data_IF_187634597805
#
_entry.id   IF_187634597805
#
_cell.length_a   1.000
_cell.length_b   1.000
_cell.length_c   1.000
_cell.angle_alpha   90.00
_cell.angle_beta   90.00
_cell.angle_gamma   90.00
#
_symmetry.space_group_name_H-M   'P 1'
#
loop_
_entity.id
_entity.type
_entity.pdbx_description
1 polymer ?
#
# COMPACT_ATOMS: atom_id res chain seq x y z
N UNK A 1 17.14 78.02 -26.64
CA UNK A 1 17.76 76.80 -25.67
C UNK A 1 16.29 76.02 -25.28
N UNK A 2 15.79 75.34 -25.94
CA UNK A 2 14.74 73.86 -25.92
C UNK A 2 15.42 72.89 -25.33
N UNK A 3 15.15 71.76 -24.15
CA UNK A 3 15.43 71.13 -23.24
C UNK A 3 14.38 69.99 -23.61
N UNK A 4 14.57 69.18 -24.64
CA UNK A 4 14.55 67.92 -24.58
C UNK A 4 13.96 67.09 -23.32
N UNK A 5 13.04 67.09 -22.74
CA UNK A 5 12.80 65.31 -21.59
C UNK A 5 12.54 63.89 -22.49
N UNK A 6 13.62 63.29 -22.21
CA UNK A 6 13.55 61.98 -23.02
C UNK A 6 12.73 61.34 -21.53
N UNK A 7 11.37 60.69 -21.81
CA UNK A 7 10.57 59.62 -21.57
C UNK A 7 11.33 58.10 -21.45
N UNK A 8 11.57 57.15 -20.52
CA UNK A 8 12.61 56.39 -20.03
C UNK A 8 11.12 55.20 -19.95
N UNK A 9 10.90 53.98 -21.34
CA UNK A 9 9.50 53.37 -21.23
C UNK A 9 9.53 52.22 -19.77
N UNK A 10 9.19 52.33 -18.86
CA UNK A 10 8.73 51.64 -17.81
C UNK A 10 8.72 49.81 -17.68
N UNK A 11 9.20 49.27 -18.16
CA UNK A 11 9.41 47.65 -18.66
C UNK A 11 8.52 47.07 -17.35
N UNK A 12 7.19 46.56 -17.40
CA UNK A 12 6.54 46.08 -16.69
C UNK A 12 6.98 44.12 -16.88
N UNK A 13 7.64 43.84 -15.94
CA UNK A 13 7.77 42.64 -15.88
C UNK A 13 6.96 41.40 -15.48
N UNK A 14 6.24 40.98 -15.98
CA UNK A 14 5.53 39.93 -15.81
C UNK A 14 6.13 38.14 -15.41
N UNK A 15 6.35 38.22 -13.84
CA UNK A 15 6.98 37.24 -13.47
C UNK A 15 5.96 36.09 -13.79
N UNK A 16 6.37 35.35 -14.33
CA UNK A 16 5.66 33.55 -15.07
C UNK A 16 6.03 33.02 -13.84
N UNK A 17 4.70 32.47 -12.84
CA UNK A 17 4.33 31.73 -12.27
C UNK A 17 5.10 30.40 -12.50
N UNK A 18 5.91 29.60 -12.69
CA UNK A 18 6.32 28.79 -12.98
C UNK A 18 5.64 27.56 -11.91
N UNK A 19 4.57 26.75 -12.61
CA UNK A 19 3.64 25.72 -12.51
C UNK A 19 4.67 24.49 -12.10
N UNK A 20 4.83 24.41 -10.59
CA UNK A 20 5.46 22.87 -9.68
C UNK A 20 4.74 21.76 -10.76
N UNK A 21 5.29 21.15 -11.40
CA UNK A 21 4.72 19.68 -11.93
C UNK A 21 4.60 18.98 -10.82
N UNK A 22 3.38 18.20 -11.32
CA UNK A 22 2.58 16.99 -10.12
C UNK A 22 3.62 16.42 -9.73
N UNK A 23 3.65 15.30 -8.69
CA UNK A 23 4.53 14.39 -7.93
C UNK A 23 4.33 13.34 -8.98
N UNK A 24 5.79 12.26 -9.14
CA UNK A 24 5.55 11.24 -9.80
C UNK A 24 4.53 10.26 -8.78
N UNK A 25 3.57 9.36 -9.73
CA UNK A 25 2.53 8.67 -9.58
C UNK A 25 3.13 8.05 -7.97
N UNK A 26 3.68 7.27 -8.03
CA UNK A 26 4.42 6.61 -6.72
C UNK A 26 5.03 6.92 -5.51
N UNK A 27 5.38 8.83 -6.27
CA UNK A 27 5.25 9.22 -4.57
C UNK A 27 4.34 9.87 -4.12
N UNK A 28 3.08 10.43 -5.10
CA UNK A 28 2.20 10.73 -4.84
C UNK A 28 1.52 9.90 -4.15
N UNK A 29 1.05 8.45 -4.40
CA UNK A 29 0.43 7.16 -3.77
C UNK A 29 1.37 6.79 -2.42
N UNK A 30 2.52 7.23 -2.25
CA UNK A 30 3.71 6.99 -0.93
C UNK A 30 3.14 8.35 0.46
N UNK A 31 3.06 9.37 -0.49
CA UNK A 31 2.88 10.28 0.42
C UNK A 31 1.32 10.00 0.78
N UNK A 32 -0.02 9.44 0.25
CA UNK A 32 -1.03 9.42 0.41
C UNK A 32 -0.97 8.36 1.74
N UNK A 33 0.09 7.26 1.28
CA UNK A 33 -0.03 6.09 2.71
C UNK A 33 0.52 6.46 3.97
N UNK A 34 1.49 7.78 3.84
CA UNK A 34 2.35 8.06 4.83
C UNK A 34 1.65 8.85 5.61
N UNK A 35 0.37 9.84 5.03
CA UNK A 35 -0.46 10.59 5.64
C UNK A 35 -1.88 10.08 6.59
N UNK A 36 -1.04 8.68 6.97
CA UNK A 36 -1.97 7.55 7.76
C UNK A 36 -1.48 7.07 8.51
N UNK A 37 0.02 7.29 8.92
CA UNK A 37 1.20 7.10 9.75
C UNK A 37 0.78 7.27 11.29
N UNK A 38 0.85 6.09 11.96
CA UNK A 38 0.28 5.77 13.51
C UNK A 38 -1.25 5.50 13.72
N UNK A 39 -1.82 5.82 12.07
CA UNK A 39 -3.36 6.02 12.74
C UNK A 39 -3.28 3.94 12.35
N UNK A 40 -4.52 3.13 13.36
CA UNK A 40 -5.53 2.49 12.97
C UNK A 40 -6.89 2.73 12.39
N UNK A 41 -7.42 1.47 11.85
CA UNK A 41 -8.67 1.67 10.93
C UNK A 41 -9.06 0.28 10.48
N UNK A 42 -10.43 0.42 10.74
CA UNK A 42 -11.44 -0.92 11.04
C UNK A 42 -11.65 -1.64 9.13
N UNK A 43 -12.44 -2.49 8.96
CA UNK A 43 -12.61 -2.93 7.07
C UNK A 43 -12.80 -4.16 7.62
N UNK A 44 -12.98 -4.67 6.22
CA UNK A 44 -13.87 -5.72 6.07
C UNK A 44 -13.84 -6.88 4.94
N UNK A 45 -13.55 -7.96 4.56
CA UNK A 45 -13.37 -8.84 3.62
C UNK A 45 -15.11 -8.35 2.43
N UNK A 46 -14.69 -7.80 0.92
CA UNK A 46 -15.58 -7.26 0.37
C UNK A 46 -15.97 -8.51 -0.85
N UNK A 47 -14.63 -9.34 -1.12
CA UNK A 47 -14.94 -10.32 -2.10
C UNK A 47 -15.38 -11.51 -1.19
N UNK A 48 -16.65 -12.22 -2.52
CA UNK A 48 -17.49 -13.28 -2.49
C UNK A 48 -16.91 -14.41 -2.85
N UNK A 49 -15.73 -15.34 -2.31
CA UNK A 49 -15.27 -16.63 -3.02
C UNK A 49 -15.61 -17.52 -1.67
N UNK A 50 -15.69 -18.89 -2.10
CA UNK A 50 -15.77 -19.93 -1.28
C UNK A 50 -14.10 -19.94 -0.35
N UNK A 51 -13.01 -19.91 -1.12
CA UNK A 51 -12.08 -19.82 -0.44
C UNK A 51 -11.61 -18.88 1.19
N UNK A 52 -12.96 -18.20 0.95
CA UNK A 52 -12.31 -16.77 1.95
C UNK A 52 -13.91 -17.07 2.96
N UNK A 53 -14.30 -18.21 3.15
CA UNK A 53 -15.66 -18.55 3.63
C UNK A 53 -15.46 -17.88 5.47
N UNK A 54 -14.21 -18.50 5.38
CA UNK A 54 -13.72 -18.21 6.78
C UNK A 54 -13.68 -17.15 7.59
N UNK A 55 -13.61 -16.24 6.43
CA UNK A 55 -12.91 -14.49 7.08
C UNK A 55 -14.21 -13.99 6.95
N UNK A 56 -15.47 -14.02 6.53
CA UNK A 56 -16.66 -13.43 6.00
C UNK A 56 -17.37 -13.05 7.14
N UNK A 57 -17.37 -11.74 7.88
CA UNK A 57 -18.49 -10.98 8.77
C UNK A 57 -17.21 -10.96 9.98
N UNK A 58 -15.76 -11.81 9.75
CA UNK A 58 -14.80 -11.27 10.49
C UNK A 58 -14.38 -9.97 10.57
N UNK A 59 -14.43 -9.07 12.13
CA UNK A 59 -13.42 -7.57 12.31
C UNK A 59 -12.50 -7.76 11.66
N UNK A 60 -11.93 -6.93 10.45
CA UNK A 60 -10.67 -6.95 9.95
C UNK A 60 -9.82 -5.34 11.17
N UNK A 61 -8.95 -5.13 11.29
CA UNK A 61 -7.81 -3.62 11.33
C UNK A 61 -6.80 -3.88 10.60
N UNK A 62 -6.13 -2.45 10.20
CA UNK A 62 -5.26 -2.10 9.24
C UNK A 62 -4.47 -1.40 10.76
N UNK A 63 -3.32 -1.32 10.50
CA UNK A 63 -2.71 -0.32 11.26
C UNK A 63 -1.25 0.64 10.37
N UNK A 64 -0.82 1.90 9.87
CA UNK A 64 -0.14 2.44 9.35
C UNK A 64 0.80 2.54 10.38
N UNK A 65 1.67 1.15 10.75
CA UNK A 65 2.31 1.43 12.03
C UNK A 65 3.56 1.85 12.13
N UNK A 66 4.76 1.38 11.26
CA UNK A 66 5.96 2.27 10.68
C UNK A 66 6.15 2.92 9.45
N UNK A 67 6.70 4.19 9.73
CA UNK A 67 6.76 4.92 8.38
C UNK A 67 7.96 5.25 8.51
N UNK A 68 8.95 4.89 7.14
CA UNK A 68 10.30 6.13 7.34
C UNK A 68 9.82 6.30 5.48
N UNK A 69 11.29 7.28 5.02
CA UNK A 69 11.52 7.75 3.87
C UNK A 69 11.64 6.42 2.94
N UNK A 70 11.86 5.34 3.31
CA UNK A 70 12.04 3.94 2.64
C UNK A 70 10.71 2.60 2.71
N UNK A 71 10.69 2.80 3.86
CA UNK A 71 9.53 1.73 4.35
C UNK A 71 8.85 2.39 5.10
N UNK A 72 7.15 1.47 4.40
CA UNK A 72 6.18 1.80 5.38
C UNK A 72 5.49 0.35 5.88
N UNK A 73 4.92 -0.30 7.10
CA UNK A 73 5.13 -1.79 7.56
C UNK A 73 3.11 -1.37 8.00
N UNK A 74 2.60 -1.93 7.59
CA UNK A 74 1.06 -1.84 7.69
C UNK A 74 0.29 -3.58 8.01
N UNK A 75 0.34 -3.58 9.21
CA UNK A 75 0.26 -4.72 10.15
C UNK A 75 -1.96 -5.31 9.18
N UNK A 76 -1.88 -6.27 9.54
CA UNK A 76 -3.39 -6.53 9.27
C UNK A 76 -3.75 -7.93 9.86
N UNK A 77 -4.84 -7.43 10.81
CA UNK A 77 -5.35 -8.57 11.80
C UNK A 77 -6.81 -8.35 11.30
N UNK A 78 -7.36 -10.23 11.64
CA UNK A 78 -7.97 -10.26 11.34
C UNK A 78 -8.94 -11.07 12.44
N UNK A 79 -9.69 -10.74 13.49
CA UNK A 79 -10.49 -10.86 14.09
C UNK A 79 -11.34 -12.61 14.63
N UNK A 80 -11.00 -13.47 15.34
CA UNK A 80 -11.27 -15.00 15.22
C UNK A 80 -12.77 -14.78 16.06
N UNK A 81 -13.10 -16.39 16.52
CA UNK A 81 -14.38 -16.24 16.53
C UNK A 81 -14.28 -16.31 18.50
N UNK A 82 -13.44 -16.18 18.60
CA UNK A 82 -13.15 -16.38 20.00
C UNK A 82 -12.55 -15.05 20.59
N UNK A 83 -12.78 -14.26 19.75
CA UNK A 83 -12.46 -12.48 19.72
C UNK A 83 -11.20 -12.19 20.24
N UNK A 84 -10.54 -13.34 19.90
CA UNK A 84 -8.86 -12.97 19.58
C UNK A 84 -8.18 -12.46 18.36
N UNK A 85 -7.02 -12.32 18.23
CA UNK A 85 -6.62 -11.78 16.65
C UNK A 85 -6.11 -12.17 16.33
N UNK A 86 -5.88 -12.59 15.28
CA UNK A 86 -4.81 -13.25 14.16
C UNK A 86 -4.03 -12.65 13.89
N UNK A 87 -2.67 -11.96 14.26
CA UNK A 87 -1.78 -11.11 14.17
C UNK A 87 -0.73 -11.44 12.81
N UNK A 88 -0.88 -12.73 12.27
CA UNK A 88 0.39 -12.90 11.52
C UNK A 88 1.02 -12.48 10.35
N UNK A 89 0.23 -10.97 10.10
CA UNK A 89 -0.02 -10.67 8.73
C UNK A 89 0.38 -9.25 8.75
N UNK A 90 1.79 -8.71 7.66
CA UNK A 90 2.53 -7.77 7.44
C UNK A 90 2.84 -7.29 6.02
N UNK A 91 2.23 -6.28 5.87
CA UNK A 91 2.56 -5.63 4.30
C UNK A 91 3.10 -4.60 4.51
N UNK A 92 4.57 -5.32 3.95
CA UNK A 92 5.47 -4.31 4.10
C UNK A 92 5.78 -3.13 2.49
N UNK A 93 5.47 -1.95 2.55
CA UNK A 93 5.72 -1.10 1.23
C UNK A 93 7.27 -0.54 1.53
N UNK A 94 8.20 -1.09 0.39
CA UNK A 94 9.82 -0.16 0.20
C UNK A 94 9.67 0.37 -1.03
N UNK A 95 9.83 1.54 -1.17
CA UNK A 95 10.51 2.32 -2.23
C UNK A 95 11.89 1.23 -2.42
N UNK A 96 12.35 1.12 -3.75
CA UNK A 96 13.35 0.20 -4.31
C UNK A 96 14.04 1.59 -4.94
N UNK A 97 15.63 1.35 -4.61
CA UNK A 97 16.63 2.03 -5.06
C UNK A 97 16.80 2.69 -6.67
N UNK A 98 17.09 3.45 -6.42
CA UNK A 98 16.80 4.84 -7.59
C UNK A 98 17.35 4.08 -8.85
N UNK A 99 17.43 4.92 -9.91
CA UNK A 99 17.02 4.54 -11.18
C UNK A 99 16.37 4.26 -12.08
N UNK A 100 16.51 3.43 -13.56
CA UNK A 100 15.22 3.19 -14.35
C UNK A 100 14.23 1.85 -13.82
N UNK A 101 14.59 1.73 -12.92
CA UNK A 101 13.28 0.47 -12.56
C UNK A 101 13.09 1.11 -10.72
N UNK A 102 13.29 2.21 -10.53
CA UNK A 102 12.78 2.72 -9.25
C UNK A 102 11.30 2.87 -9.50
N UNK A 103 11.10 2.00 -8.05
CA UNK A 103 9.65 2.23 -7.99
C UNK A 103 8.96 1.42 -6.43
N UNK A 104 8.13 0.88 -6.82
CA UNK A 104 7.71 0.26 -5.11
C UNK A 104 7.52 -1.05 -5.35
N UNK A 105 8.13 -2.01 -3.81
CA UNK A 105 7.90 -2.61 -3.29
C UNK A 105 6.75 -3.75 -2.26
N UNK A 106 5.99 -4.36 -2.75
CA UNK A 106 5.36 -5.41 -1.83
C UNK A 106 6.18 -6.57 -1.37
N UNK A 107 6.19 -6.56 -0.02
CA UNK A 107 6.39 -8.13 0.12
C UNK A 107 5.15 -8.21 2.21
N UNK A 108 5.25 -9.68 1.95
CA UNK A 108 4.31 -10.06 3.25
C UNK A 108 5.07 -10.69 4.29
N UNK A 109 4.66 -10.24 5.45
CA UNK A 109 5.87 -10.69 6.62
C UNK A 109 4.69 -11.31 7.42
N UNK A 110 4.70 -12.99 7.51
CA UNK A 110 4.03 -13.83 7.56
C UNK A 110 4.52 -14.44 8.95
N UNK A 111 4.12 -14.26 10.12
CA UNK A 111 4.95 -14.90 11.55
C UNK A 111 3.89 -15.75 11.84
N UNK A 112 4.43 -16.48 12.69
CA UNK A 112 3.79 -17.59 14.16
C UNK A 112 3.32 -16.78 15.19
N UNK A 113 2.53 -17.02 16.25
CA UNK A 113 1.68 -16.62 17.39
C UNK A 113 3.21 -16.37 18.39
N UNK A 114 4.40 -17.07 18.54
CA UNK A 114 5.78 -17.37 19.07
C UNK A 114 6.62 -16.43 18.62
N UNK A 115 6.24 -15.48 17.60
CA UNK A 115 7.57 -14.87 16.54
C UNK A 115 7.75 -14.78 15.28
N UNK A 116 7.68 -16.50 15.49
CA UNK A 116 8.77 -17.08 14.35
C UNK A 116 8.28 -17.02 13.20
N UNK A 117 9.16 -16.69 12.14
CA UNK A 117 8.53 -16.35 10.17
C UNK A 117 7.85 -17.88 9.89
N UNK A 118 6.96 -17.62 9.12
CA UNK A 118 6.29 -18.62 8.76
C UNK A 118 6.77 -19.21 7.22
N UNK A 119 6.87 -20.27 7.16
CA UNK A 119 7.21 -21.03 5.63
C UNK A 119 7.02 -19.90 4.50
N UNK A 120 6.02 -19.52 4.60
CA UNK A 120 5.47 -18.88 3.38
C UNK A 120 5.14 -17.35 3.85
N UNK A 121 5.98 -16.92 4.02
CA UNK A 121 6.90 -15.29 4.54
C UNK A 121 7.86 -15.07 3.42
N UNK A 122 8.05 -13.38 3.10
CA UNK A 122 8.40 -12.32 2.06
C UNK A 122 8.24 -12.83 0.69
N UNK A 123 7.12 -13.10 0.04
CA UNK A 123 6.06 -13.36 -0.67
C UNK A 123 6.05 -11.65 -1.14
N UNK A 124 5.72 -11.87 -2.85
CA UNK A 124 5.14 -10.31 -2.76
C UNK A 124 5.64 -10.04 -4.33
N UNK A 125 6.07 -8.57 -4.56
CA UNK A 125 6.88 -8.13 -6.07
C UNK A 125 6.73 -6.76 -6.48
N UNK A 126 8.08 -6.37 -7.17
CA UNK A 126 7.98 -5.00 -7.18
C UNK A 126 6.75 -4.76 -8.65
N UNK A 127 6.32 -3.08 -8.55
CA UNK A 127 5.54 -2.92 -9.19
C UNK A 127 6.51 -2.29 -11.18
N UNK A 128 5.37 -3.19 -11.92
CA UNK A 128 5.96 -3.04 -13.30
C UNK A 128 5.29 -2.03 -14.21
N UNK A 129 4.61 -1.14 -13.61
CA UNK A 129 4.38 0.45 -13.89
C UNK A 129 4.47 1.05 -13.37
N UNK A 130 4.40 2.85 -13.26
CA UNK A 130 4.14 3.83 -12.26
C UNK A 130 3.17 3.40 -11.52
N UNK A 131 1.81 2.57 -11.74
CA UNK A 131 0.37 3.09 -11.77
C UNK A 131 -0.12 4.19 -11.11
N UNK A 132 -0.56 4.61 -10.26
CA UNK A 132 -1.44 5.94 -10.18
C UNK A 132 -1.28 6.26 -9.11
N UNK A 133 -1.42 7.89 -9.07
CA UNK A 133 -1.81 8.60 -7.14
C UNK A 133 -2.28 8.08 -6.10
N UNK A 134 -2.74 7.07 -6.87
CA UNK A 134 -4.30 6.06 -5.13
C UNK A 134 -3.55 4.72 -5.68
N UNK A 135 -3.22 4.22 -6.33
CA UNK A 135 -3.16 2.31 -6.53
C UNK A 135 -2.04 1.97 -7.11
N UNK A 136 -1.30 1.04 -6.59
CA UNK A 136 -0.08 0.41 -7.40
C UNK A 136 -0.16 -1.38 -7.57
N UNK A 137 0.00 -2.02 -7.94
CA UNK A 137 -0.08 -3.05 -8.79
C UNK A 137 1.58 -3.82 -8.27
N UNK A 138 1.61 -4.87 -7.86
CA UNK A 138 2.72 -5.83 -7.50
C UNK A 138 2.54 -6.69 -8.34
N UNK A 139 2.91 -7.43 -9.41
CA UNK A 139 2.81 -8.82 -9.74
C UNK A 139 3.97 -9.57 -9.22
N UNK A 140 3.87 -10.84 -8.78
CA UNK A 140 4.45 -11.71 -8.31
C UNK A 140 5.95 -11.84 -8.62
N UNK A 141 7.21 -11.71 -7.97
CA UNK A 141 8.33 -11.41 -8.16
C UNK A 141 9.17 -12.96 -8.74
N UNK A 142 10.51 -13.06 -9.00
CA UNK A 142 11.23 -14.38 -9.42
C UNK A 142 11.32 -15.07 -7.95
N UNK A 143 11.79 -14.34 -6.96
CA UNK A 143 11.89 -14.90 -5.89
C UNK A 143 10.80 -15.28 -4.44
N UNK A 144 9.46 -14.98 -5.11
CA UNK A 144 8.36 -15.26 -4.67
C UNK A 144 7.69 -16.88 -5.33
N UNK A 145 7.90 -16.42 -6.60
CA UNK A 145 7.89 -17.84 -7.75
C UNK A 145 8.56 -19.05 -7.19
N UNK A 146 10.02 -18.79 -6.71
CA UNK A 146 10.84 -19.94 -6.06
C UNK A 146 9.76 -20.31 -4.93
N UNK A 147 10.12 -19.67 -4.04
CA UNK A 147 9.10 -19.67 -2.95
C UNK A 147 8.21 -20.88 -3.56
N UNK A 148 6.92 -20.17 -3.84
CA UNK A 148 5.61 -20.86 -4.01
C UNK A 148 5.61 -22.39 -4.72
N UNK A 149 6.53 -22.69 -5.62
CA UNK A 149 7.42 -23.66 -6.33
C UNK A 149 7.97 -24.47 -5.20
N UNK A 150 8.65 -24.53 -4.00
CA UNK A 150 9.21 -24.97 -2.97
C UNK A 150 8.05 -25.54 -2.29
N UNK A 151 7.32 -24.76 -1.43
CA UNK A 151 6.38 -24.67 -0.80
C UNK A 151 5.10 -25.73 -1.50
N UNK A 152 4.99 -25.75 -2.85
CA UNK A 152 3.54 -26.34 -3.61
C UNK A 152 2.73 -25.75 -3.72
N UNK A 153 2.84 -24.03 -4.15
CA UNK A 153 1.73 -23.20 -3.61
C UNK A 153 1.63 -22.88 -5.22
N UNK A 154 1.36 -24.09 -6.37
CA UNK A 154 1.84 -23.54 -7.84
C UNK A 154 0.31 -22.62 -8.32
N UNK A 155 -0.43 -22.81 -7.43
CA UNK A 155 -1.90 -21.70 -8.16
C UNK A 155 -1.20 -20.13 -7.88
N UNK A 156 -0.04 -20.22 -7.22
CA UNK A 156 0.03 -18.36 -6.75
C UNK A 156 1.51 -17.96 -7.60
N UNK A 157 1.86 -18.33 -8.40
CA UNK A 157 2.66 -18.35 -9.32
C UNK A 157 1.88 -17.28 -10.32
N UNK A 158 0.82 -16.71 -10.56
CA UNK A 158 0.36 -15.48 -11.20
C UNK A 158 -0.52 -14.58 -10.53
N UNK A 159 -0.29 -14.79 -9.07
CA UNK A 159 -0.61 -13.41 -8.05
C UNK A 159 -0.15 -12.22 -8.69
N UNK A 160 -1.17 -11.11 -9.08
CA UNK A 160 -0.74 -9.67 -8.61
C UNK A 160 -1.87 -9.38 -7.42
N UNK A 161 -1.19 -8.69 -6.15
CA UNK A 161 -1.07 -7.83 -5.23
C UNK A 161 -1.64 -6.05 -5.63
N UNK A 162 -2.39 -5.75 -5.20
CA UNK A 162 -2.96 -4.08 -5.79
C UNK A 162 -3.33 -3.62 -4.16
N UNK A 163 -2.51 -2.46 -4.01
CA UNK A 163 -3.33 -1.86 -2.90
C UNK A 163 -3.59 -0.22 -3.06
N UNK A 164 -4.57 0.33 -3.05
CA UNK A 164 -4.83 2.03 -3.43
C UNK A 164 -5.17 2.24 -2.16
N UNK A 165 -5.18 3.59 -1.83
CA UNK A 165 -5.21 4.46 -0.49
C UNK A 165 -5.55 5.64 -0.87
N UNK A 166 -6.51 6.58 -0.49
CA UNK A 166 -7.01 8.28 -0.45
C UNK A 166 -5.74 8.57 0.17
N UNK A 167 -5.72 10.16 0.59
CA UNK A 167 -4.96 10.13 1.41
C UNK A 167 -5.54 10.85 2.35
N UNK A 168 -5.63 11.33 3.87
CA UNK A 168 -6.05 11.41 4.91
C UNK A 168 -6.56 13.04 4.96
N UNK A 169 -7.88 12.93 5.26
CA UNK A 169 -8.67 14.26 5.10
C UNK A 169 -9.83 13.96 3.73
N UNK A 170 -9.27 13.16 2.92
CA UNK A 170 -10.32 12.66 1.99
C UNK A 170 -11.68 12.28 2.29
N UNK A 171 -12.72 13.00 1.60
CA UNK A 171 -14.37 12.34 1.92
C UNK A 171 -14.30 11.08 1.48
N UNK A 172 -14.97 10.14 2.49
CA UNK A 172 -15.09 8.58 2.14
C UNK A 172 -13.68 8.39 1.97
N UNK A 173 -12.96 8.77 2.14
CA UNK A 173 -11.47 8.00 1.87
C UNK A 173 -11.42 6.61 2.44
N UNK A 174 -10.38 5.32 1.69
CA UNK A 174 -10.18 4.22 2.27
C UNK A 174 -9.06 3.39 1.55
N UNK A 175 -8.91 2.80 2.12
CA UNK A 175 -7.31 1.78 1.78
C UNK A 175 -8.28 0.21 1.27
N UNK A 176 -7.38 -0.29 0.00
CA UNK A 176 -8.24 -1.03 -0.10
C UNK A 176 -6.92 -2.24 -0.50
N UNK A 177 -6.92 -3.38 -0.28
CA UNK A 177 -5.79 -4.47 -0.76
C UNK A 177 -6.88 -5.88 -1.25
N UNK A 178 -5.74 -5.93 -2.12
CA UNK A 178 -6.78 -6.96 -3.27
C UNK A 178 -5.42 -8.01 -3.92
N UNK A 179 -5.83 -9.40 -3.94
CA UNK A 179 -5.15 -10.53 -4.79
C UNK A 179 -5.89 -10.51 -5.89
N UNK A 180 -5.69 -10.59 -6.90
CA UNK A 180 -6.03 -10.95 -8.34
C UNK A 180 -5.30 -12.18 -8.93
N UNK A 181 -5.80 -13.49 -9.42
CA UNK A 181 -4.82 -14.19 -10.32
C UNK A 181 -6.06 -14.50 -11.65
N UNK A 182 -5.07 -14.72 -12.76
CA UNK A 182 -6.34 -14.97 -13.66
C UNK A 182 -6.48 -16.08 -14.32
N UNK A 183 -7.34 -16.77 -15.27
CA UNK A 183 -7.63 -18.30 -15.04
C UNK A 183 -6.59 -19.18 -15.68
N UNK A 184 -6.28 -20.33 -15.98
CA UNK A 184 -7.37 -21.07 -15.27
C UNK A 184 -8.00 -21.18 -13.61
N UNK A 185 -6.52 -20.21 -12.54
CA UNK A 185 -7.08 -20.41 -11.70
C UNK A 185 -7.51 -18.95 -10.87
N UNK A 186 -8.23 -18.34 -11.34
CA UNK A 186 -8.90 -17.00 -11.20
C UNK A 186 -9.12 -17.08 -9.61
N UNK A 187 -8.98 -15.55 -8.93
CA UNK A 187 -9.10 -15.35 -7.71
C UNK A 187 -9.09 -13.97 -7.84
N UNK A 188 -10.09 -13.90 -7.04
CA UNK A 188 -9.90 -12.44 -6.22
C UNK A 188 -9.94 -12.57 -4.78
N UNK A 189 -9.33 -11.83 -4.01
CA UNK A 189 -9.74 -11.47 -2.79
C UNK A 189 -9.21 -10.06 -2.24
N UNK A 190 -10.11 -9.01 -2.00
CA UNK A 190 -10.42 -7.90 -1.32
C UNK A 190 -11.09 -8.06 0.00
N UNK A 191 -10.11 -6.86 0.36
CA UNK A 191 -10.38 -5.99 1.76
C UNK A 191 -10.26 -4.66 1.85
N UNK A 192 -11.38 -3.98 2.37
CA UNK A 192 -11.56 -2.60 2.79
C UNK A 192 -11.49 -2.12 3.53
N UNK A 193 -10.52 -0.66 4.09
CA UNK A 193 -10.91 0.03 5.54
C UNK A 193 -11.07 1.22 5.11
N UNK A 194 -12.19 1.56 6.32
CA UNK A 194 -12.81 3.10 6.25
C UNK A 194 -11.44 3.97 7.05
N UNK A 195 -10.66 4.95 6.08
CA UNK A 195 -9.82 6.06 6.65
C UNK A 195 -10.83 7.32 6.99
N UNK A 196 -11.54 7.03 7.16
CA UNK A 196 -12.53 8.24 8.16
C UNK A 196 -12.67 8.38 9.17
N UNK A 197 -12.23 7.57 9.97
CA UNK A 197 -12.95 6.68 11.30
C UNK A 197 -11.32 6.25 11.95
N UNK A 198 -10.41 6.72 12.40
CA UNK A 198 -9.85 5.90 13.10
C UNK A 198 -10.18 5.26 14.31
N UNK A 199 -9.35 3.94 14.42
CA UNK A 199 -9.62 3.09 15.67
C UNK A 199 -8.38 3.15 16.74
N UNK A 200 -8.71 2.98 17.90
CA UNK A 200 -7.44 2.56 18.73
C UNK A 200 -6.73 1.32 17.95
N UNK A 201 -5.43 1.87 18.09
CA UNK A 201 -4.32 0.78 17.28
C UNK A 201 -4.84 -0.46 17.87
N UNK A 202 -4.56 -1.63 17.18
CA UNK A 202 -4.64 -3.37 17.94
C UNK A 202 -2.90 -3.14 18.16
N UNK A 203 -3.28 -4.43 19.06
CA UNK A 203 -1.72 -5.29 19.48
C UNK A 203 -0.90 -5.12 18.54
N UNK A 204 0.53 -4.93 18.82
CA UNK A 204 1.76 -5.32 17.78
C UNK A 204 1.19 -6.84 17.01
N UNK A 205 1.95 -6.65 15.66
CA UNK A 205 1.74 -8.05 14.76
C UNK A 205 2.77 -8.96 15.50
N UNK A 206 2.44 -10.20 15.65
CA UNK A 206 3.42 -11.32 15.89
C UNK A 206 4.94 -11.07 15.61
N UNK A 207 5.94 -10.58 16.54
CA UNK A 207 7.50 -10.55 15.92
C UNK A 207 7.61 -9.23 16.03
N UNK A 208 6.61 -8.36 16.24
CA UNK A 208 7.23 -7.28 15.97
C UNK A 208 7.10 -6.34 17.35
N UNK A 209 7.05 -6.60 18.70
CA UNK A 209 7.06 -6.18 20.03
C UNK A 209 8.34 -5.47 20.24
#
# INVERSE_FOLDING_TARGET
MMRLAALAPLGLALAACASVPPPAPQDAFWAALSSHCGKAYAGQLVSDEAADADMRGMAMAMHVRTCSDTRIAVPFHIQRADGSWDRSRTWLITRTSAGPRAGLRLKHDHRHEDGSEDSLTRYGGDTAAPGTAREQSFPVDAESIALFRQEGRTVSLTNVWQVAVDPAGTPGARYVYALTRPAPNARLFRVEFDLTRPIPAPPAPWGWD
#
